data_IF_801763104421
#
_entry.id   IF_801763104421
#
_cell.length_a   1.000
_cell.length_b   1.000
_cell.length_c   1.000
_cell.angle_alpha   90.00
_cell.angle_beta   90.00
_cell.angle_gamma   90.00
#
_symmetry.space_group_name_H-M   'P 1'
#
loop_
_entity.id
_entity.type
_entity.pdbx_description
1 polymer ?
#
# COMPACT_ATOMS: atom_id res chain seq x y z
N UNK A 1 -2.32 15.23 14.80
CA UNK A 1 -2.05 14.32 13.72
C UNK A 1 -2.40 13.27 14.76
N UNK A 2 -4.13 12.81 14.04
CA UNK A 2 -4.31 11.83 14.91
C UNK A 2 -4.32 10.61 14.21
N UNK A 3 -4.40 9.33 14.54
CA UNK A 3 -4.78 8.02 13.45
C UNK A 3 -5.71 7.23 14.38
N UNK A 4 -6.38 6.95 13.50
CA UNK A 4 -7.37 5.66 13.12
C UNK A 4 -7.13 4.40 12.35
N UNK A 5 -7.66 3.12 13.07
CA UNK A 5 -7.44 2.33 12.30
C UNK A 5 -9.05 1.61 11.98
N UNK A 6 -9.34 0.85 10.52
CA UNK A 6 -10.19 0.11 10.43
C UNK A 6 -9.87 -1.61 9.38
N UNK A 7 -10.59 -1.87 9.53
CA UNK A 7 -10.80 -3.40 8.82
C UNK A 7 -11.19 -2.55 6.98
N UNK A 8 -10.06 -2.72 6.16
CA UNK A 8 -10.02 -2.10 5.12
C UNK A 8 -11.45 -3.08 4.14
N UNK A 9 -11.90 -2.51 3.76
CA UNK A 9 -13.27 -2.74 2.01
C UNK A 9 -12.59 -2.78 1.25
N UNK A 10 -13.21 -3.48 -0.19
CA UNK A 10 -12.78 -3.53 -1.42
C UNK A 10 -12.75 -2.37 -1.72
N UNK A 11 -13.90 -1.27 -1.46
CA UNK A 11 -13.65 0.07 -2.01
C UNK A 11 -12.28 0.57 -1.56
N UNK A 12 -11.37 0.64 -1.00
CA UNK A 12 -10.65 1.06 -0.64
C UNK A 12 -8.94 0.47 -1.06
N UNK A 13 -9.52 -0.40 -1.85
CA UNK A 13 -8.07 -1.04 -2.96
C UNK A 13 -7.83 0.12 -3.70
N UNK A 14 -8.48 1.06 -4.77
CA UNK A 14 -7.84 2.05 -5.51
C UNK A 14 -7.04 2.96 -4.51
N UNK A 15 -7.74 3.37 -3.41
CA UNK A 15 -6.41 4.48 -2.84
C UNK A 15 -5.32 3.58 -2.31
N UNK A 16 -5.53 2.32 -1.83
CA UNK A 16 -4.55 1.23 -1.04
C UNK A 16 -3.27 0.81 -2.18
N UNK A 17 -3.92 0.66 -3.30
CA UNK A 17 -3.03 0.62 -4.75
C UNK A 17 -1.83 2.03 -5.12
N UNK A 18 -2.85 3.19 -4.72
CA UNK A 18 -1.72 4.46 -5.18
C UNK A 18 -1.15 4.59 -3.56
N UNK A 19 -1.17 4.34 -2.57
CA UNK A 19 0.01 4.39 -1.63
C UNK A 19 0.89 3.46 -2.12
N UNK A 20 0.81 2.37 -2.55
CA UNK A 20 1.22 1.33 -2.14
C UNK A 20 2.85 1.37 -3.66
N UNK A 21 2.32 2.21 -4.82
CA UNK A 21 3.35 2.71 -5.67
C UNK A 21 3.74 3.60 -5.23
N UNK A 22 3.19 4.50 -4.51
CA UNK A 22 4.11 5.74 -4.26
C UNK A 22 5.44 5.27 -3.31
N UNK A 23 5.42 4.32 -2.39
CA UNK A 23 5.98 3.80 -1.26
C UNK A 23 6.93 2.66 -2.34
N UNK A 24 7.02 1.87 -3.10
CA UNK A 24 7.71 0.84 -3.70
C UNK A 24 8.48 2.14 -4.67
N UNK A 25 8.30 3.48 -5.60
CA UNK A 25 9.07 4.55 -5.95
C UNK A 25 10.46 5.13 -5.60
N UNK A 26 9.33 5.54 -3.96
CA UNK A 26 10.23 6.67 -3.16
C UNK A 26 11.01 5.66 -2.05
N UNK A 27 10.94 4.67 -1.91
CA UNK A 27 11.22 4.26 -0.32
C UNK A 27 12.36 2.83 -0.64
N UNK A 28 12.85 2.45 -1.80
CA UNK A 28 13.22 1.45 -2.03
C UNK A 28 14.85 2.20 -2.53
N UNK A 29 15.31 3.45 -2.79
CA UNK A 29 16.48 3.99 -3.50
C UNK A 29 17.77 3.77 -2.42
N UNK A 30 17.53 3.23 -1.30
CA UNK A 30 19.24 3.02 -0.39
C UNK A 30 19.44 1.68 -0.74
N UNK A 31 18.36 0.81 -1.17
CA UNK A 31 18.50 -0.98 -1.18
C UNK A 31 18.76 -1.44 -2.97
N UNK A 32 17.81 -0.59 -3.72
CA UNK A 32 17.51 -0.76 -5.08
C UNK A 32 18.20 0.13 -6.10
N UNK A 33 18.66 -0.49 -7.20
CA UNK A 33 19.49 0.63 -8.32
C UNK A 33 17.60 1.18 -8.53
N UNK A 34 17.69 2.27 -9.67
CA UNK A 34 16.43 2.32 -10.51
C UNK A 34 15.73 1.68 -11.29
N UNK A 35 16.33 0.51 -12.11
CA UNK A 35 15.98 -0.26 -12.92
C UNK A 35 15.25 -1.49 -12.02
N UNK A 36 15.92 -1.45 -11.06
CA UNK A 36 15.32 -3.04 -9.99
C UNK A 36 14.58 -2.61 -8.96
N UNK A 37 14.02 -1.21 -8.74
CA UNK A 37 12.44 -0.59 -8.78
C UNK A 37 11.64 -0.61 -9.41
N UNK A 38 12.02 -0.38 -10.92
CA UNK A 38 11.18 -0.71 -11.60
C UNK A 38 10.33 -2.58 -11.88
N UNK A 39 11.59 -2.79 -11.47
CA UNK A 39 11.20 -4.69 -11.78
C UNK A 39 10.38 -5.22 -10.45
N UNK A 40 10.97 -4.47 -9.43
CA UNK A 40 9.95 -4.57 -8.24
C UNK A 40 8.48 -4.29 -7.98
N UNK A 41 7.80 -3.51 -9.40
CA UNK A 41 6.62 -2.90 -9.39
C UNK A 41 5.71 -4.72 -10.10
N UNK A 42 6.82 -5.88 -10.45
CA UNK A 42 6.08 -6.84 -11.12
C UNK A 42 5.71 -7.30 -10.10
N UNK A 43 6.50 -7.75 -8.47
CA UNK A 43 6.24 -8.91 -7.78
C UNK A 43 5.36 -8.00 -6.21
N UNK A 44 5.59 -7.07 -6.19
CA UNK A 44 4.92 -6.12 -4.90
C UNK A 44 3.80 -5.50 -5.51
N UNK A 45 2.75 -5.89 -4.61
CA UNK A 45 1.50 -5.07 -4.48
C UNK A 45 0.81 -5.72 -3.57
N UNK A 46 -0.94 -4.81 -4.27
CA UNK A 46 -1.87 -5.48 -2.52
C UNK A 46 -2.43 -7.07 -2.83
N UNK A 47 -1.99 -7.74 -2.13
CA UNK A 47 -3.06 -9.08 -1.75
C UNK A 47 -4.12 -8.77 -1.55
N UNK A 48 -5.01 -8.44 -2.44
CA UNK A 48 -7.31 -8.58 -2.67
C UNK A 48 -7.24 -9.04 -1.50
N UNK A 49 -6.97 -10.77 -1.84
CA UNK A 49 -7.52 -11.65 -0.89
C UNK A 49 -7.80 -11.10 0.69
N UNK A 50 -6.35 -10.38 1.39
CA UNK A 50 -6.62 -10.08 3.03
C UNK A 50 -7.62 -8.95 3.24
N UNK A 51 -7.82 -8.42 1.58
CA UNK A 51 -9.02 -7.67 2.05
C UNK A 51 -10.21 -8.14 2.01
N UNK A 52 -10.44 -9.18 1.20
CA UNK A 52 -11.85 -10.28 1.21
C UNK A 52 -11.65 -10.73 2.40
N UNK A 53 -10.57 -11.22 3.12
CA UNK A 53 -10.82 -12.23 4.36
C UNK A 53 -10.84 -11.01 5.50
N UNK A 54 -11.02 -10.44 5.57
CA UNK A 54 -10.81 -9.06 6.62
C UNK A 54 -9.90 -8.66 7.61
N UNK A 55 -8.84 -9.31 7.13
CA UNK A 55 -7.40 -9.67 7.86
C UNK A 55 -6.17 -8.37 7.24
N UNK A 56 -6.81 -7.41 6.55
CA UNK A 56 -6.12 -6.40 6.49
C UNK A 56 -6.57 -5.04 6.87
N UNK A 57 -5.58 -4.38 7.33
CA UNK A 57 -6.05 -3.45 8.32
C UNK A 57 -5.62 -1.81 8.02
N UNK A 58 -6.70 -1.16 7.72
CA UNK A 58 -6.15 0.24 7.15
C UNK A 58 -5.59 1.29 8.64
N UNK A 59 -4.71 1.77 8.12
CA UNK A 59 -4.78 3.18 9.29
C UNK A 59 -4.68 4.64 8.42
N UNK A 60 -5.06 5.45 8.99
CA UNK A 60 -5.69 6.61 8.11
C UNK A 60 -4.97 7.88 9.26
N UNK A 61 -4.59 8.49 8.70
CA UNK A 61 -3.80 9.88 9.13
C UNK A 61 -5.35 11.22 9.30
N UNK A 62 -5.59 11.93 10.54
CA UNK A 62 -6.36 12.97 10.21
C UNK A 62 -7.59 12.42 8.86
N UNK A 63 -8.27 11.36 9.00
CA UNK A 63 -9.09 10.25 8.14
C UNK A 63 -8.70 10.20 6.58
N UNK A 64 -7.42 10.59 5.98
CA UNK A 64 -6.86 9.99 4.95
C UNK A 64 -5.85 8.73 4.89
N UNK A 65 -5.81 8.18 4.08
CA UNK A 65 -4.65 7.29 3.76
C UNK A 65 -3.63 8.03 2.63
#
# INVERSE_FOLDING_TARGET
MNFTHRVAVAADIPAISALMARSIGALQGDFLTPAQVEASRAVMGLDTQLIADGTYLLVEADGRL
#
